data_IF_051588513393
#
_entry.id   IF_051588513393
#
_cell.length_a   1.000
_cell.length_b   1.000
_cell.length_c   1.000
_cell.angle_alpha   90.00
_cell.angle_beta   90.00
_cell.angle_gamma   90.00
#
_symmetry.space_group_name_H-M   'P 1'
#
loop_
_entity.id
_entity.type
_entity.pdbx_description
1 polymer ?
#
# COMPACT_ATOMS: atom_id res chain seq x y z
N UNK A 1 9.45 -6.79 20.50
CA UNK A 1 9.34 -5.99 19.39
C UNK A 1 10.76 -6.15 18.57
N UNK A 2 10.64 -6.58 17.22
CA UNK A 2 11.40 -6.08 15.93
C UNK A 2 11.27 -5.22 15.21
N UNK A 3 12.41 -4.33 15.32
CA UNK A 3 12.28 -3.29 14.44
C UNK A 3 12.20 -3.72 12.89
N UNK A 4 11.50 -3.41 12.15
CA UNK A 4 11.23 -3.55 10.32
C UNK A 4 12.68 -3.38 9.60
N UNK A 5 12.75 -4.46 8.88
CA UNK A 5 13.40 -3.96 7.89
C UNK A 5 12.97 -2.51 7.09
N UNK A 6 14.07 -1.64 6.51
CA UNK A 6 13.21 -0.33 5.92
C UNK A 6 14.42 -0.20 4.88
N UNK A 7 13.65 0.07 3.88
CA UNK A 7 14.90 0.46 2.34
C UNK A 7 14.31 2.20 2.58
N UNK A 8 15.68 2.63 1.93
CA UNK A 8 15.50 4.45 2.03
C UNK A 8 15.92 4.78 1.16
N UNK A 9 15.98 6.07 0.55
CA UNK A 9 15.83 6.73 -0.50
C UNK A 9 16.08 8.26 -0.21
N UNK A 10 17.25 9.14 -0.52
CA UNK A 10 17.25 10.65 -0.16
C UNK A 10 18.02 10.74 1.22
N UNK A 11 18.48 11.92 1.14
CA UNK A 11 18.40 12.76 3.16
C UNK A 11 18.05 13.77 2.75
N UNK A 12 16.75 14.23 2.54
CA UNK A 12 16.30 16.08 2.21
C UNK A 12 15.63 15.76 3.38
N UNK A 13 15.12 17.09 3.64
CA UNK A 13 14.64 17.48 5.02
C UNK A 13 13.47 17.09 5.63
N UNK A 14 12.63 16.69 4.36
CA UNK A 14 11.09 16.63 4.58
C UNK A 14 11.38 14.81 4.49
N UNK A 15 10.21 14.15 5.28
CA UNK A 15 10.07 12.36 5.65
C UNK A 15 8.76 12.25 4.78
N UNK A 16 9.11 11.48 4.50
CA UNK A 16 8.08 10.50 3.66
C UNK A 16 7.75 9.12 4.16
N UNK A 17 6.96 8.73 4.51
CA UNK A 17 6.75 6.93 4.60
C UNK A 17 6.16 6.40 3.66
N UNK A 18 6.40 4.63 3.26
CA UNK A 18 5.89 4.02 2.24
C UNK A 18 5.50 2.93 2.74
N UNK A 19 3.96 2.48 2.97
CA UNK A 19 3.78 1.41 3.44
C UNK A 19 2.98 0.15 2.42
N UNK A 20 3.80 -1.00 1.98
CA UNK A 20 3.42 -1.72 0.85
C UNK A 20 1.97 -1.98 0.82
N UNK A 21 1.52 -3.12 0.26
CA UNK A 21 0.12 -4.08 0.07
C UNK A 21 0.66 -5.34 0.38
N UNK A 22 -0.59 -5.94 0.63
CA UNK A 22 -0.12 -7.47 0.58
C UNK A 22 0.94 -8.00 -0.18
N UNK A 23 1.06 -9.29 0.09
CA UNK A 23 2.34 -10.16 -1.01
C UNK A 23 3.16 -9.00 -1.89
N UNK A 24 3.51 -7.14 -1.01
CA UNK A 24 4.68 -7.00 -1.77
C UNK A 24 5.53 -6.66 -0.85
N UNK A 25 6.40 -5.66 -0.94
CA UNK A 25 7.68 -5.43 0.01
C UNK A 25 7.71 -3.57 0.09
N UNK A 26 8.79 -3.59 0.48
CA UNK A 26 9.41 -2.28 0.37
C UNK A 26 10.11 -1.85 -1.10
N UNK A 27 10.12 -3.07 -2.40
CA UNK A 27 10.96 -3.04 -2.66
C UNK A 27 9.27 -2.33 -4.32
N UNK A 28 8.14 -2.64 -3.74
CA UNK A 28 7.30 -1.80 -4.56
C UNK A 28 7.35 -0.17 -4.80
N UNK A 29 8.33 -0.12 -4.22
CA UNK A 29 8.09 1.54 -4.34
C UNK A 29 9.32 2.08 -4.59
N UNK A 30 9.98 1.38 -6.00
CA UNK A 30 11.10 1.21 -7.03
C UNK A 30 11.40 2.71 -7.80
N UNK A 31 9.98 3.11 -8.36
CA UNK A 31 9.88 4.59 -8.88
C UNK A 31 9.84 5.49 -8.30
N UNK A 32 8.85 5.49 -7.11
CA UNK A 32 8.46 6.31 -5.73
C UNK A 32 9.69 6.83 -5.00
N UNK A 33 9.79 5.86 -4.61
CA UNK A 33 10.84 6.28 -3.41
C UNK A 33 12.15 7.26 -3.79
N UNK A 34 12.58 7.38 -5.02
CA UNK A 34 14.05 7.52 -5.58
C UNK A 34 12.99 9.62 -6.04
N UNK A 35 12.04 9.24 -6.70
CA UNK A 35 11.27 10.32 -7.47
C UNK A 35 10.79 11.08 -6.10
N UNK A 36 10.55 10.81 -4.80
CA UNK A 36 9.96 11.77 -3.93
C UNK A 36 11.52 12.36 -3.30
N UNK A 37 12.72 11.32 -3.87
CA UNK A 37 13.94 11.85 -3.19
C UNK A 37 14.38 12.74 -3.55
N UNK A 38 14.09 12.77 -4.94
CA UNK A 38 14.62 13.56 -6.10
C UNK A 38 13.62 15.03 -5.72
N UNK A 39 12.84 15.55 -5.42
CA UNK A 39 11.87 15.72 -4.49
C UNK A 39 12.33 16.77 -3.27
N UNK A 40 13.67 16.08 -2.46
CA UNK A 40 13.56 16.59 -1.52
C UNK A 40 13.15 15.94 -0.17
N UNK A 41 12.91 14.80 -0.28
CA UNK A 41 12.03 13.62 0.67
C UNK A 41 13.65 13.03 0.90
N UNK A 42 13.70 12.58 2.57
CA UNK A 42 13.99 11.33 2.88
C UNK A 42 12.74 10.20 3.01
N UNK A 43 13.16 9.68 1.93
CA UNK A 43 11.77 8.11 2.36
C UNK A 43 12.31 6.81 2.82
N UNK A 44 11.52 6.48 3.19
CA UNK A 44 10.93 5.07 4.34
C UNK A 44 10.30 4.51 3.94
N UNK A 45 10.64 3.25 3.41
CA UNK A 45 9.78 2.29 3.23
C UNK A 45 10.34 1.10 3.93
N UNK A 46 9.29 0.57 4.67
CA UNK A 46 9.22 -0.46 5.74
C UNK A 46 8.98 -1.96 4.86
N UNK A 47 9.12 -3.07 5.03
CA UNK A 47 8.52 -4.59 4.62
C UNK A 47 8.13 -5.13 6.54
N UNK A 48 6.71 -5.29 6.01
CA UNK A 48 5.72 -5.62 7.18
C UNK A 48 6.53 -7.28 7.56
N UNK A 49 6.34 -7.57 8.53
CA UNK A 49 6.53 -9.23 9.02
C UNK A 49 5.65 -9.73 7.99
N UNK A 50 6.29 -10.79 7.34
CA UNK A 50 5.78 -11.93 6.84
C UNK A 50 6.45 -11.55 5.14
N UNK A 51 6.70 -10.35 5.04
CA UNK A 51 6.92 -9.76 3.15
C UNK A 51 8.59 -9.35 3.15
N UNK A 52 8.83 -9.46 2.14
CA UNK A 52 10.17 -9.42 2.01
C UNK A 52 11.20 -9.63 2.87
N UNK A 53 12.23 -8.60 3.35
CA UNK A 53 12.95 -8.88 4.39
C UNK A 53 12.65 -9.07 5.89
N UNK A 54 10.74 -8.81 5.94
CA UNK A 54 10.61 -8.93 7.33
C UNK A 54 10.39 -10.30 8.17
N UNK A 55 10.16 -10.12 9.04
CA UNK A 55 10.53 -11.60 10.41
C UNK A 55 9.34 -12.26 9.70
N UNK A 56 9.66 -13.64 9.63
CA UNK A 56 8.65 -14.53 9.75
C UNK A 56 8.14 -14.81 11.06
N UNK A 57 6.62 -15.52 11.61
CA UNK A 57 5.97 -15.51 12.36
C UNK A 57 4.35 -15.61 12.68
N UNK A 58 4.01 -15.15 13.89
CA UNK A 58 2.36 -15.03 14.09
C UNK A 58 2.18 -13.40 13.47
N UNK A 59 0.91 -13.55 12.53
CA UNK A 59 1.07 -12.29 11.59
C UNK A 59 -0.96 -12.04 12.27
N UNK A 60 -0.84 -10.31 12.61
CA UNK A 60 -1.74 -9.50 13.31
C UNK A 60 -1.72 -8.06 12.22
N UNK A 61 -3.09 -7.20 11.98
CA UNK A 61 -3.20 -6.16 11.86
C UNK A 61 -2.40 -5.10 12.82
N UNK A 62 -2.98 -5.32 13.80
CA UNK A 62 -2.51 -4.67 15.23
C UNK A 62 -0.85 -4.85 15.53
N UNK A 63 -0.50 -5.88 15.24
CA UNK A 63 1.11 -6.56 15.02
C UNK A 63 1.48 -5.23 14.47
N UNK A 64 1.45 -5.54 13.27
CA UNK A 64 1.53 -4.67 12.07
C UNK A 64 1.36 -3.34 12.50
N UNK A 65 0.37 -2.58 13.02
CA UNK A 65 0.73 -1.58 13.05
C UNK A 65 1.39 -1.06 14.27
N UNK A 66 1.76 -2.12 15.11
CA UNK A 66 2.60 -1.74 16.19
C UNK A 66 4.32 -1.81 15.96
N UNK A 67 4.16 -2.59 15.35
CA UNK A 67 5.65 -2.59 14.35
C UNK A 67 6.18 -1.46 13.81
N UNK A 68 5.22 -0.82 12.68
CA UNK A 68 5.16 0.48 11.75
C UNK A 68 5.24 1.75 13.20
N UNK A 69 4.35 2.02 13.92
CA UNK A 69 4.70 2.88 15.10
C UNK A 69 5.94 3.12 16.22
N UNK A 70 6.32 1.85 16.04
CA UNK A 70 7.97 1.47 16.59
C UNK A 70 9.02 1.86 15.42
N UNK A 71 9.04 1.45 14.11
CA UNK A 71 10.09 1.59 13.13
C UNK A 71 9.92 3.23 12.56
N UNK A 72 8.54 3.41 12.02
CA UNK A 72 8.81 5.10 11.41
C UNK A 72 8.73 6.10 12.74
N UNK A 73 9.48 6.77 11.71
CA UNK A 73 9.75 7.97 12.33
C UNK A 73 8.04 9.08 13.00
N UNK A 74 7.83 9.67 14.01
CA UNK A 74 6.81 10.12 14.32
C UNK A 74 6.77 11.74 13.30
N UNK A 75 5.57 12.28 13.03
CA UNK A 75 5.00 13.39 12.12
C UNK A 75 5.72 13.34 11.34
N UNK A 76 5.88 12.50 10.30
CA UNK A 76 6.37 12.22 8.54
C UNK A 76 5.52 13.48 7.64
N UNK A 77 6.39 14.30 6.78
CA UNK A 77 5.59 15.41 5.92
C UNK A 77 4.52 14.86 4.96
N UNK A 78 5.10 12.78 4.81
CA UNK A 78 3.93 12.27 3.52
C UNK A 78 3.70 10.88 4.14
N UNK A 79 2.69 10.33 4.43
CA UNK A 79 2.58 8.57 4.13
C UNK A 79 1.25 8.44 3.19
N UNK A 80 1.81 7.12 2.30
CA UNK A 80 1.51 7.08 1.42
C UNK A 80 1.32 5.20 1.95
N UNK A 81 -0.12 4.87 1.75
CA UNK A 81 -0.30 3.27 1.91
C UNK A 81 -1.05 2.95 1.09
N UNK A 82 -0.35 1.96 0.29
CA UNK A 82 -1.41 1.20 -0.68
C UNK A 82 -2.00 -0.50 -0.31
N UNK A 83 -2.94 -0.46 -0.55
CA UNK A 83 -3.67 -1.60 -0.26
C UNK A 83 -4.31 -2.09 0.69
N UNK A 84 -3.37 -2.81 1.98
CA UNK A 84 -2.94 -3.21 3.18
C UNK A 84 -2.35 -2.19 3.69
N UNK A 85 -1.02 -1.77 2.93
CA UNK A 85 -0.82 -0.81 3.48
C UNK A 85 -1.60 0.76 4.34
N UNK A 86 -2.15 0.79 3.10
CA UNK A 86 -3.68 2.16 3.33
C UNK A 86 -5.24 1.36 4.48
N UNK A 87 -4.65 0.17 4.78
CA UNK A 87 -5.64 -0.24 6.19
C UNK A 87 -4.91 0.21 7.84
N UNK A 88 -3.37 -0.24 7.38
CA UNK A 88 -2.60 -0.24 8.10
C UNK A 88 -1.74 1.80 8.56
N UNK A 89 -1.96 2.44 7.75
CA UNK A 89 -1.75 3.65 7.77
C UNK A 89 -3.07 4.17 8.11
N UNK A 90 -3.76 3.89 7.98
CA UNK A 90 -5.48 4.63 8.68
C UNK A 90 -5.62 4.09 9.92
N UNK A 91 -5.08 2.86 10.24
CA UNK A 91 -5.14 2.94 11.93
C UNK A 91 -3.63 3.02 12.71
N UNK A 92 -2.46 3.96 12.05
CA UNK A 92 -1.80 4.50 12.97
C UNK A 92 -1.57 5.98 12.78
N UNK A 93 -3.09 6.61 12.07
CA UNK A 93 -2.38 7.42 11.25
C UNK A 93 -2.69 9.23 12.38
N UNK A 94 -3.10 8.47 13.31
CA UNK A 94 -3.49 9.60 14.88
C UNK A 94 -2.07 9.24 15.70
N UNK A 95 -1.23 8.01 15.93
CA UNK A 95 -0.09 8.25 16.40
C UNK A 95 1.32 8.59 15.41
N UNK A 96 1.06 8.27 14.42
CA UNK A 96 2.12 8.89 13.55
C UNK A 96 1.95 10.14 12.98
N UNK A 97 0.43 10.96 12.67
CA UNK A 97 0.47 12.43 12.75
C UNK A 97 1.75 12.54 11.54
N UNK A 98 0.84 12.28 10.36
CA UNK A 98 1.80 12.76 9.16
C UNK A 98 0.94 13.80 8.62
N UNK A 99 1.69 14.79 8.32
CA UNK A 99 1.22 16.32 7.88
C UNK A 99 0.10 15.77 6.51
N UNK A 100 0.70 15.25 5.52
CA UNK A 100 -0.50 14.46 4.57
C UNK A 100 -0.76 13.12 4.41
N UNK A 101 -1.79 12.60 4.66
CA UNK A 101 -2.23 10.69 4.23
C UNK A 101 -2.34 10.79 2.64
N UNK A 102 -1.52 9.55 1.90
CA UNK A 102 -2.37 9.12 0.61
C UNK A 102 -3.04 7.68 1.09
N UNK A 103 -4.02 7.77 0.47
CA UNK A 103 -4.35 6.11 0.53
C UNK A 103 -4.65 5.64 -1.15
N UNK A 104 -3.44 4.90 -1.59
CA UNK A 104 -3.42 4.34 -2.40
C UNK A 104 -4.40 3.35 -2.85
N UNK A 105 -5.71 2.60 -3.23
CA UNK A 105 -6.92 1.79 -3.56
C UNK A 105 -6.79 1.08 -2.58
N UNK A 106 -6.88 1.47 -1.38
CA UNK A 106 -6.86 1.06 0.35
C UNK A 106 -7.77 -0.07 0.28
N UNK A 107 -7.65 -0.92 0.97
CA UNK A 107 -8.78 -2.76 1.52
C UNK A 107 -9.56 -2.05 2.27
N UNK A 108 -9.82 -1.07 2.32
CA UNK A 108 -10.99 -0.65 3.60
C UNK A 108 -12.34 -1.14 3.81
N UNK A 109 -13.11 -1.71 2.63
CA UNK A 109 -13.96 -2.88 2.55
C UNK A 109 -14.18 -4.25 2.17
N UNK A 110 -14.47 -5.24 2.47
CA UNK A 110 -13.98 -6.51 1.97
C UNK A 110 -14.59 -6.06 0.24
N UNK A 111 -14.50 -7.27 -0.34
CA UNK A 111 -15.05 -7.22 -1.92
C UNK A 111 -16.40 -7.43 -1.62
N UNK A 112 -17.34 -6.35 -2.45
CA UNK A 112 -18.70 -7.02 -2.50
C UNK A 112 -18.81 -8.18 -3.80
N UNK A 113 -19.60 -9.47 -3.00
CA UNK A 113 -20.20 -10.75 -3.71
C UNK A 113 -18.93 -11.57 -3.47
N UNK A 114 -17.34 -11.07 -3.16
CA UNK A 114 -16.67 -12.14 -2.99
C UNK A 114 -16.20 -12.01 -1.51
N UNK A 115 -16.37 -12.88 -0.48
CA UNK A 115 -15.75 -12.40 0.66
C UNK A 115 -14.05 -13.53 0.70
N UNK A 116 -13.56 -12.44 1.27
CA UNK A 116 -12.24 -12.78 1.28
C UNK A 116 -11.57 -13.94 1.34
N UNK A 117 -12.80 -14.80 1.90
CA UNK A 117 -12.43 -15.96 2.24
C UNK A 117 -12.41 -17.16 1.09
N UNK A 118 -13.04 -16.43 0.08
CA UNK A 118 -13.39 -17.10 -1.60
C UNK A 118 -11.81 -17.08 -1.99
N UNK A 119 -12.11 -15.35 -1.96
CA UNK A 119 -10.79 -14.87 -2.53
C UNK A 119 -8.97 -15.29 -2.37
N UNK A 120 -9.18 -16.28 -1.08
CA UNK A 120 -8.00 -16.45 -0.09
C UNK A 120 -7.15 -17.52 -1.27
N UNK A 121 -7.59 -18.59 -1.46
CA UNK A 121 -7.11 -19.49 -2.32
C UNK A 121 -6.06 -18.86 -3.78
N UNK A 122 -6.72 -17.82 -4.37
CA UNK A 122 -6.56 -17.30 -5.24
C UNK A 122 -5.20 -15.82 -5.22
N UNK A 123 -5.61 -15.61 -3.85
CA UNK A 123 -4.34 -14.79 -3.72
C UNK A 123 -2.80 -15.52 -2.89
N UNK A 124 -3.21 -16.50 -2.49
CA UNK A 124 -2.31 -17.70 -2.37
C UNK A 124 -1.13 -18.45 -3.30
N UNK A 125 -1.90 -18.59 -4.65
CA UNK A 125 -1.53 -19.32 -5.53
C UNK A 125 -0.49 -18.10 -6.21
N UNK A 126 -0.69 -16.86 -6.09
CA UNK A 126 -0.13 -15.74 -6.67
C UNK A 126 1.86 -16.04 -6.27
N UNK A 127 1.56 -17.01 -5.07
CA UNK A 127 2.84 -17.22 -4.37
C UNK A 127 4.17 -18.27 -5.97
N UNK A 128 2.85 -18.74 -6.62
CA UNK A 128 3.65 -19.76 -7.40
C UNK A 128 4.29 -19.63 -8.78
N UNK A 129 3.82 -17.62 -8.96
CA UNK A 129 3.61 -17.29 -9.95
C UNK A 129 4.85 -17.33 -10.79
N UNK A 130 4.84 -17.51 -12.45
CA UNK A 130 5.96 -17.42 -13.15
C UNK A 130 5.98 -16.34 -14.02
N UNK A 131 7.41 -15.74 -14.53
CA UNK A 131 7.28 -14.44 -15.35
C UNK A 131 6.03 -14.72 -16.44
N UNK A 132 5.64 -16.09 -16.55
CA UNK A 132 4.64 -15.94 -17.67
C UNK A 132 3.12 -15.50 -17.16
N UNK A 133 2.88 -16.16 -15.85
CA UNK A 133 1.82 -16.34 -15.20
C UNK A 133 1.28 -14.18 -14.77
N UNK A 134 2.78 -13.47 -14.63
CA UNK A 134 2.56 -12.19 -14.55
C UNK A 134 2.83 -11.33 -15.44
N UNK A 135 3.33 -11.89 -16.79
CA UNK A 135 2.82 -11.19 -17.96
C UNK A 135 1.65 -11.25 -18.24
N UNK A 136 0.73 -12.21 -18.24
CA UNK A 136 -0.46 -12.54 -18.92
C UNK A 136 -1.43 -12.02 -18.05
N UNK A 137 -1.14 -11.61 -16.87
CA UNK A 137 -2.11 -10.91 -15.99
C UNK A 137 -1.96 -9.38 -15.17
N UNK A 138 -0.75 -8.76 -15.51
CA UNK A 138 0.46 -7.85 -15.97
C UNK A 138 0.63 -7.24 -17.14
N UNK A 139 -0.10 -7.20 -18.45
CA UNK A 139 0.37 -7.34 -19.58
C UNK A 139 1.03 -5.89 -19.75
N UNK A 140 1.09 -5.09 -19.41
CA UNK A 140 1.84 -3.35 -19.45
C UNK A 140 2.63 -3.22 -18.70
N UNK A 141 2.88 -4.03 -17.04
CA UNK A 141 3.75 -3.45 -16.71
C UNK A 141 5.00 -4.22 -17.28
N UNK A 142 6.33 -3.74 -17.21
CA UNK A 142 7.81 -3.12 -17.65
C UNK A 142 8.21 -4.79 -17.18
N UNK A 143 9.27 -5.21 -17.98
CA UNK A 143 9.84 -7.00 -17.74
C UNK A 143 10.56 -6.24 -16.31
N UNK A 144 10.86 -5.23 -15.50
CA UNK A 144 11.96 -4.64 -14.22
C UNK A 144 10.57 -4.61 -13.68
N UNK A 145 9.21 -4.39 -13.47
CA UNK A 145 8.46 -4.06 -12.51
C UNK A 145 7.75 -5.73 -12.39
N UNK A 146 7.71 -6.42 -13.64
CA UNK A 146 7.37 -7.93 -13.49
C UNK A 146 8.52 -8.88 -12.70
N UNK A 147 9.87 -8.41 -13.11
CA UNK A 147 11.19 -9.08 -11.57
C UNK A 147 10.84 -8.34 -10.81
N UNK A 148 10.52 -7.55 -10.01
CA UNK A 148 10.55 -7.09 -8.76
C UNK A 148 9.02 -7.85 -8.59
N UNK A 149 7.93 -8.04 -8.94
CA UNK A 149 7.17 -8.39 -8.37
C UNK A 149 7.37 -10.19 -8.05
N UNK A 150 8.38 -10.77 -9.21
CA UNK A 150 8.68 -11.93 -8.48
C UNK A 150 9.56 -12.31 -7.35
N UNK A 151 10.29 -11.05 -7.07
CA UNK A 151 11.17 -11.52 -6.16
C UNK A 151 10.15 -11.23 -4.85
N UNK A 152 9.46 -10.17 -4.72
CA UNK A 152 8.32 -9.85 -3.91
C UNK A 152 7.44 -11.16 -3.39
N UNK A 153 7.02 -12.19 -4.70
CA UNK A 153 6.33 -13.37 -4.47
C UNK A 153 7.44 -14.09 -3.40
N UNK A 154 8.28 -14.65 -4.13
CA UNK A 154 9.58 -15.20 -3.40
C UNK A 154 9.82 -15.12 -1.76
N UNK A 155 9.69 -13.89 -1.64
CA UNK A 155 10.07 -13.50 -0.18
C UNK A 155 8.92 -12.95 0.65
N UNK A 156 7.98 -13.57 0.10
CA UNK A 156 6.32 -13.32 0.78
C UNK A 156 6.14 -14.58 1.34
N UNK A 157 5.66 -14.67 2.91
CA UNK A 157 4.95 -15.44 3.41
C UNK A 157 3.60 -15.97 3.24
N UNK A 158 2.87 -16.52 2.65
CA UNK A 158 1.57 -16.52 2.26
C UNK A 158 0.28 -17.34 3.48
N UNK A 159 1.14 -17.47 4.23
CA UNK A 159 0.41 -17.20 6.30
C UNK A 159 0.35 -15.98 6.27
N UNK A 160 0.48 -14.94 5.62
CA UNK A 160 -0.22 -13.39 5.94
C UNK A 160 -1.63 -13.19 5.52
N UNK A 161 -1.98 -14.45 4.63
CA UNK A 161 -3.35 -14.04 4.15
C UNK A 161 -4.43 -14.61 4.79
N UNK A 162 -3.97 -15.41 6.15
CA UNK A 162 -5.12 -16.23 6.43
C UNK A 162 -5.66 -15.33 8.02
N UNK A 163 -5.02 -14.18 7.68
CA UNK A 163 -5.64 -13.44 8.47
C UNK A 163 -6.91 -12.78 8.52
N UNK A 164 -8.33 -12.77 9.44
CA UNK A 164 -9.14 -12.10 8.96
C UNK A 164 -9.34 -10.23 8.80
N UNK A 165 -8.51 -10.02 8.51
CA UNK A 165 -7.98 -8.10 8.74
C UNK A 165 -9.21 -7.78 7.19
N UNK A 166 -9.46 -8.79 6.61
CA UNK A 166 -10.59 -8.14 5.27
C UNK A 166 -12.17 -8.23 5.99
N UNK A 167 -12.43 -9.38 7.08
CA UNK A 167 -13.40 -9.82 6.94
C UNK A 167 -14.25 -8.72 8.32
N UNK A 168 -13.02 -7.86 8.90
CA UNK A 168 -13.55 -7.00 9.99
C UNK A 168 -12.66 -5.47 9.36
N UNK A 169 -13.54 -5.22 7.94
CA UNK A 169 -12.79 -3.86 7.65
C UNK A 169 -12.76 -3.03 8.68
N UNK A 170 -11.56 -2.16 8.58
CA UNK A 170 -10.93 -1.02 9.39
C UNK A 170 -11.52 0.17 8.16
N UNK A 171 -12.43 0.78 8.60
CA UNK A 171 -12.51 1.76 7.43
C UNK A 171 -12.35 3.54 8.26
N UNK A 172 -11.79 3.90 8.19
CA UNK A 172 -11.91 5.72 8.88
C UNK A 172 -13.39 6.40 8.50
N UNK A 173 -13.48 6.58 9.89
CA UNK A 173 -15.22 7.26 9.63
C UNK A 173 -15.36 8.88 8.80
N UNK A 174 -13.74 9.67 9.31
CA UNK A 174 -13.36 10.91 8.67
C UNK A 174 -12.14 10.90 8.48
N UNK A 175 -11.27 11.54 7.56
CA UNK A 175 -9.50 12.08 7.43
C UNK A 175 -9.65 12.89 9.33
N UNK A 176 -8.27 11.87 9.57
CA UNK A 176 -7.71 12.97 10.86
C UNK A 176 -6.52 13.64 10.50
N UNK A 177 -6.23 14.03 9.36
CA UNK A 177 -5.19 14.49 8.65
C UNK A 177 -5.58 14.76 7.18
N UNK A 178 -5.38 16.41 6.80
CA UNK A 178 -5.26 16.24 5.24
C UNK A 178 -4.88 15.14 4.47
N UNK A 179 -6.00 13.99 4.05
CA UNK A 179 -6.24 12.69 3.02
C UNK A 179 -6.25 13.01 2.18
N UNK A 180 -5.76 12.11 1.14
CA UNK A 180 -6.16 11.76 -0.05
C UNK A 180 -6.60 10.47 -0.35
N UNK A 181 -7.49 9.77 -0.84
CA UNK A 181 -7.63 8.42 -1.60
C UNK A 181 -7.15 8.51 -3.32
N UNK A 182 -6.52 7.51 -3.75
CA UNK A 182 -6.55 7.58 -5.13
C UNK A 182 -6.84 6.09 -5.22
N UNK A 183 -7.84 6.07 -6.06
CA UNK A 183 -8.63 4.56 -6.67
C UNK A 183 -8.18 4.65 -8.35
N UNK A 184 -7.91 2.77 -8.11
CA UNK A 184 -8.03 2.38 -9.66
C UNK A 184 -9.01 2.43 -10.36
N UNK A 185 -9.04 2.10 -11.70
CA UNK A 185 -10.23 2.42 -12.65
C UNK A 185 -10.48 1.14 -13.41
N UNK A 186 -11.48 0.26 -12.98
CA UNK A 186 -12.20 0.37 -11.92
C UNK A 186 -11.18 -0.34 -10.76
N UNK A 187 -11.81 0.58 -9.42
CA UNK A 187 -11.23 -0.13 -8.08
C UNK A 187 -11.97 -1.47 -8.20
N UNK A 188 -10.57 -2.55 -7.46
CA UNK A 188 -11.38 -3.81 -7.37
C UNK A 188 -11.82 -3.54 -5.61
N UNK A 189 -11.14 -3.43 -5.10
CA UNK A 189 -11.93 -2.63 -3.34
C UNK A 189 -12.69 -1.65 -2.89
N UNK A 190 -12.86 -0.64 -4.00
CA UNK A 190 -13.67 0.93 -3.62
C UNK A 190 -14.67 0.79 -4.46
N UNK A 191 -15.80 0.29 -4.30
CA UNK A 191 -16.71 0.83 -5.09
C UNK A 191 -17.53 2.18 -5.26
N UNK A 192 -18.09 2.36 -6.52
CA UNK A 192 -18.29 4.28 -6.58
C UNK A 192 -19.27 4.39 -5.50
N UNK A 193 -20.29 4.06 -4.99
CA UNK A 193 -20.79 4.47 -3.89
C UNK A 193 -20.23 4.97 -2.71
N UNK A 194 -18.95 4.06 -2.36
CA UNK A 194 -17.90 4.11 -1.09
C UNK A 194 -17.29 5.38 -1.71
N UNK A 195 -16.77 5.56 -2.75
CA UNK A 195 -15.84 6.45 -3.23
C UNK A 195 -16.43 7.99 -3.23
N UNK A 196 -18.00 8.11 -2.78
CA UNK A 196 -19.05 9.23 -3.09
C UNK A 196 -19.04 9.42 -1.24
N UNK A 197 -19.13 8.37 -0.70
CA UNK A 197 -19.09 8.41 1.09
C UNK A 197 -18.08 8.93 1.33
N UNK A 198 -16.65 8.76 0.97
CA UNK A 198 -15.09 9.07 1.65
C UNK A 198 -15.24 10.72 1.07
N UNK A 199 -15.75 11.07 0.16
CA UNK A 199 -15.67 12.57 -1.00
C UNK A 199 -16.81 13.41 0.51
N UNK A 200 -17.90 12.71 0.93
CA UNK A 200 -19.09 13.42 1.85
C UNK A 200 -18.22 13.60 3.27
N UNK A 201 -17.43 12.57 3.98
CA UNK A 201 -16.83 12.42 4.97
C UNK A 201 -15.50 13.24 5.13
N UNK A 202 -15.11 14.13 3.82
CA UNK A 202 -13.69 15.25 4.04
C UNK A 202 -12.26 14.61 3.42
N UNK A 203 -12.87 13.74 2.80
CA UNK A 203 -11.47 12.71 1.75
C UNK A 203 -11.59 13.34 0.43
N UNK A 204 -10.04 14.20 0.02
CA UNK A 204 -9.68 14.14 -1.43
C UNK A 204 -9.85 12.46 -1.85
N UNK A 205 -11.12 12.63 -2.98
CA UNK A 205 -11.19 11.41 -3.69
C UNK A 205 -10.54 11.64 -5.43
N UNK A 206 -9.68 10.86 -5.78
CA UNK A 206 -9.21 10.75 -7.01
C UNK A 206 -9.30 9.93 -7.76
N UNK A 207 -9.43 9.35 -8.96
CA UNK A 207 -9.16 7.97 -9.59
C UNK A 207 -8.29 8.38 -10.74
N UNK A 208 -7.19 6.96 -10.92
CA UNK A 208 -6.24 7.43 -11.88
C UNK A 208 -6.77 6.34 -12.97
N UNK A 209 -7.19 7.13 -14.06
CA UNK A 209 -7.75 6.37 -15.48
C UNK A 209 -6.92 5.04 -15.84
N UNK A 210 -7.66 4.39 -16.26
CA UNK A 210 -7.12 2.80 -16.59
C UNK A 210 -5.99 2.10 -15.72
N UNK A 211 -5.82 2.57 -14.60
CA UNK A 211 -5.05 1.78 -13.58
C UNK A 211 -6.04 0.64 -13.26
N UNK A 212 -4.60 -0.32 -12.93
CA UNK A 212 -5.40 -1.04 -12.00
C UNK A 212 -5.31 -1.05 -10.12
N UNK A 213 -5.22 -2.59 -9.42
CA UNK A 213 -4.81 -1.91 -8.27
C UNK A 213 -3.37 -1.37 -7.94
N UNK A 214 -2.77 -1.75 -8.90
CA UNK A 214 -1.45 -0.86 -8.21
C UNK A 214 -1.17 0.45 -9.21
N UNK A 215 -1.48 1.12 -8.87
CA UNK A 215 -1.85 2.64 -9.24
C UNK A 215 0.24 2.92 -10.06
N UNK A 216 0.84 3.12 -8.92
CA UNK A 216 2.00 3.59 -8.48
C UNK A 216 2.93 2.76 -9.69
N UNK A 217 2.84 1.84 -10.06
CA UNK A 217 3.10 0.41 -11.18
C UNK A 217 2.24 0.64 -12.14
N UNK A 218 1.05 0.32 -12.36
CA UNK A 218 0.67 0.87 -13.72
C UNK A 218 0.96 1.58 -14.35
N UNK A 219 1.00 2.82 -14.12
CA UNK A 219 0.63 4.34 -14.66
C UNK A 219 1.67 5.15 -13.36
N UNK A 220 2.94 5.06 -13.34
CA UNK A 220 3.84 5.89 -12.21
C UNK A 220 3.39 6.94 -13.00
N UNK A 221 3.67 7.71 -13.99
CA UNK A 221 3.43 8.92 -13.92
C UNK A 221 1.75 9.91 -13.86
N UNK A 222 0.87 9.09 -13.97
CA UNK A 222 -0.47 9.00 -14.15
C UNK A 222 -0.50 9.18 -11.88
N UNK A 223 0.51 8.60 -11.62
CA UNK A 223 -0.03 8.14 -10.46
C UNK A 223 0.76 9.48 -9.39
N UNK A 224 1.61 9.66 -10.20
CA UNK A 224 2.50 10.75 -9.32
C UNK A 224 2.25 12.18 -9.95
N UNK A 225 1.65 12.42 -10.99
CA UNK A 225 0.48 13.36 -11.27
C UNK A 225 -0.75 13.92 -9.89
N UNK A 226 -1.39 12.74 -9.62
CA UNK A 226 -2.40 13.03 -8.98
C UNK A 226 -1.65 13.08 -7.79
N UNK A 227 -0.75 12.88 -7.44
CA UNK A 227 0.40 13.54 -5.76
C UNK A 227 0.38 15.22 -6.03
N UNK A 228 0.81 15.22 -7.16
CA UNK A 228 0.68 17.29 -7.17
C UNK A 228 -0.32 18.31 -6.45
N UNK A 229 0.33 19.00 -5.26
CA UNK A 229 -0.32 19.45 -4.29
C UNK A 229 -0.20 18.68 -3.25
N UNK A 230 0.22 17.48 -3.09
CA UNK A 230 0.19 16.16 -2.36
C UNK A 230 1.64 16.37 -1.79
N UNK A 231 2.37 16.23 -2.71
CA UNK A 231 4.18 16.30 -2.09
C UNK A 231 4.80 17.66 -2.61
#
# INVERSE_FOLDING_TARGET
>A
LAELHVEEWGSGDRTAVLIHGLSGSSRTWWQVGPELARRGYHVIAPDLAGHGRGARGTYSRERWAEDLLETLPANPDLAIGHSLGGVLLAMVVEQLRPARAVYEDPAWYPWDGVGYGEAQPAIRAAKDWTEQDLQAFFSRWSAEARSIRLEELEHWDPQTTRMNYLETAYTPVFPLVPSLVLLADPSPVIAPPLADHFTQVGFSVQTVAGTGHWLHVDDFEGFMKALEGWI
#
